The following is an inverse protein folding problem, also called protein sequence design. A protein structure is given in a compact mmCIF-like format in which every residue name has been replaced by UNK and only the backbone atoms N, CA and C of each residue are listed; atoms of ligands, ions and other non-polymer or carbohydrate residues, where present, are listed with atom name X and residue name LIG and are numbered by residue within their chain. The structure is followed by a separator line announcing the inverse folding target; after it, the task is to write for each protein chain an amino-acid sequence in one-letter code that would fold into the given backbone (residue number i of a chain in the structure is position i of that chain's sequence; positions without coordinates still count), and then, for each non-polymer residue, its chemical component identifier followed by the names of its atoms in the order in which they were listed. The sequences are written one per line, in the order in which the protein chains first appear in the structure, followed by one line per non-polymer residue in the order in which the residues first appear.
data_IF_656164109714
#
_entry.id   IF_656164109714
#
_cell.length_a   1.000
_cell.length_b   1.000
_cell.length_c   1.000
_cell.angle_alpha   90.00
_cell.angle_beta   90.00
_cell.angle_gamma   90.00
#
_symmetry.space_group_name_H-M   'P 1'
#
loop_
_entity.id
_entity.type
_entity.pdbx_description
1 polymer ?
#
# COMPACT_ATOMS: atom_id res chain seq x y z
N UNK A 1 8.44 -1.37 9.70
CA UNK A 1 9.19 -0.48 8.41
C UNK A 1 10.31 -1.32 8.33
N UNK A 2 10.74 -2.02 9.39
CA UNK A 2 12.42 -2.89 8.96
C UNK A 2 12.54 -3.75 7.84
N UNK A 3 11.00 -4.05 7.91
CA UNK A 3 11.20 -5.40 6.67
C UNK A 3 10.93 -4.95 5.24
N UNK A 4 10.36 -3.80 5.26
CA UNK A 4 10.04 -3.27 3.67
C UNK A 4 11.90 -2.35 3.08
N UNK A 5 12.46 -2.14 4.27
CA UNK A 5 14.10 -1.41 3.85
C UNK A 5 14.83 -2.41 3.23
N UNK A 6 14.22 -4.07 3.14
CA UNK A 6 15.26 -4.78 2.77
C UNK A 6 14.77 -5.38 1.90
N UNK A 7 13.59 -4.51 1.17
CA UNK A 7 13.44 -5.46 -0.45
C UNK A 7 13.71 -4.28 -1.68
N UNK A 8 13.92 -5.13 -2.86
CA UNK A 8 15.07 -3.82 -3.84
C UNK A 8 13.81 -3.16 -4.30
N UNK A 9 14.49 -1.97 -5.16
CA UNK A 9 13.30 -1.20 -5.52
C UNK A 9 12.33 -1.78 -5.92
N UNK A 10 12.39 -2.39 -7.04
CA UNK A 10 11.33 -3.11 -8.14
C UNK A 10 10.37 -4.15 -7.38
N UNK A 11 11.05 -4.55 -6.70
CA UNK A 11 9.99 -5.21 -5.20
C UNK A 11 9.50 -4.19 -4.40
N UNK A 12 9.54 -3.08 -4.72
CA UNK A 12 8.71 -2.34 -3.64
C UNK A 12 7.50 -1.40 -4.70
N UNK A 13 7.96 -1.44 -5.93
CA UNK A 13 7.22 -0.82 -7.34
C UNK A 13 5.96 -2.30 -7.18
N UNK A 14 6.33 -3.08 -7.62
CA UNK A 14 5.51 -4.19 -6.95
C UNK A 14 4.53 -4.25 -6.58
N UNK A 15 5.06 -4.26 -5.49
CA UNK A 15 4.24 -4.14 -4.24
C UNK A 15 3.34 -2.88 -3.94
N UNK A 16 3.81 -1.87 -4.27
CA UNK A 16 3.02 -0.12 -4.92
C UNK A 16 1.80 -1.14 -5.30
N UNK A 17 1.76 -1.67 -7.06
CA UNK A 17 1.01 -1.55 -7.53
C UNK A 17 0.08 -2.75 -7.01
N UNK A 18 0.40 -3.85 -6.26
CA UNK A 18 -0.70 -4.98 -5.70
C UNK A 18 -1.53 -3.94 -4.61
N UNK A 19 -0.96 -2.96 -3.91
CA UNK A 19 -1.33 -2.33 -2.53
C UNK A 19 -2.43 -1.64 -3.69
N UNK A 20 -2.15 -0.66 -4.43
CA UNK A 20 -2.82 0.43 -5.17
C UNK A 20 -4.41 -0.54 -5.59
N UNK A 21 -4.39 -1.97 -6.22
CA UNK A 21 -5.55 -2.24 -6.92
C UNK A 21 -6.27 -3.20 -6.02
N UNK A 22 -5.32 -3.62 -4.73
CA UNK A 22 -6.11 -4.09 -3.87
C UNK A 22 -7.09 -2.91 -2.99
N UNK A 23 -6.60 -1.90 -2.76
CA UNK A 23 -7.01 -0.34 -2.29
C UNK A 23 -8.42 -0.08 -3.39
N UNK A 24 -7.87 -0.41 -4.38
CA UNK A 24 -9.20 -0.06 -5.85
C UNK A 24 -10.34 -1.07 -5.43
N UNK A 25 -10.26 -2.30 -5.09
CA UNK A 25 -11.01 -2.87 -4.80
C UNK A 25 -11.72 -2.83 -3.86
N UNK A 26 -11.14 -2.69 -3.00
CA UNK A 26 -11.93 -2.27 -1.40
C UNK A 26 -12.54 -0.88 -1.59
N UNK A 27 -12.22 -0.01 -2.08
CA UNK A 27 -13.07 1.33 -2.89
C UNK A 27 -14.23 0.69 -3.21
N UNK A 28 -14.11 -0.08 -4.50
CA UNK A 28 -15.61 -0.73 -5.38
C UNK A 28 -16.37 -1.63 -4.10
N UNK A 29 -15.83 -2.85 -2.98
CA UNK A 29 -16.59 -3.31 -2.52
C UNK A 29 -17.27 -2.76 -1.59
N UNK A 30 -16.51 -1.57 -1.27
CA UNK A 30 -17.29 -0.99 0.01
C UNK A 30 -18.29 0.38 -0.41
N UNK A 31 -18.62 0.28 -1.65
CA UNK A 31 -19.90 1.41 -2.45
C UNK A 31 -20.45 -0.02 -2.73
N UNK A 32 -20.50 -0.92 -2.39
CA UNK A 32 -21.37 -2.13 -2.72
C UNK A 32 -22.35 -2.28 -1.41
N UNK A 33 -22.03 -1.94 -0.37
CA UNK A 33 -23.26 -1.76 1.10
C UNK A 33 -22.30 -3.47 2.32
N UNK A 34 -21.47 -3.30 1.57
CA UNK A 34 -20.70 -5.01 2.40
C UNK A 34 -18.99 -4.25 2.68
N UNK A 35 -18.75 -3.43 3.59
CA UNK A 35 -17.03 -3.86 4.10
C UNK A 35 -17.78 -3.28 5.49
N UNK A 36 -17.71 -4.66 6.35
CA UNK A 36 -17.72 -4.27 7.86
C UNK A 36 -16.10 -4.48 8.14
N UNK A 37 -14.80 -4.84 7.36
CA UNK A 37 -13.74 -4.21 7.38
C UNK A 37 -12.96 -3.25 6.86
N UNK A 38 -13.54 -2.53 7.86
CA UNK A 38 -12.75 -0.91 7.46
C UNK A 38 -11.65 -0.43 7.67
N UNK A 39 -11.01 -1.50 8.64
CA UNK A 39 -9.88 -1.47 9.63
C UNK A 39 -8.56 -1.84 8.03
N UNK A 40 -8.82 -3.07 7.46
CA UNK A 40 -8.51 -3.56 5.98
C UNK A 40 -7.89 -2.30 5.08
N UNK A 41 -8.99 -1.57 5.17
CA UNK A 41 -8.86 -0.22 3.72
C UNK A 41 -7.71 0.74 4.50
N UNK A 42 -7.82 1.15 6.30
CA UNK A 42 -6.78 1.81 6.56
C UNK A 42 -5.39 1.23 6.69
N UNK A 43 -4.90 0.06 6.95
CA UNK A 43 -4.17 -0.47 6.92
C UNK A 43 -3.52 -0.55 5.31
N UNK A 44 -4.18 -0.82 4.22
CA UNK A 44 -3.60 -0.70 2.56
C UNK A 44 -3.22 0.61 2.70
N UNK A 45 -3.84 1.66 2.73
CA UNK A 45 -3.57 3.39 2.80
C UNK A 45 -2.55 3.48 3.34
N UNK A 46 -2.43 2.74 4.55
CA UNK A 46 -0.98 2.92 5.36
C UNK A 46 0.34 2.09 4.72
N UNK A 47 0.30 1.12 4.60
CA UNK A 47 1.57 0.34 3.59
C UNK A 47 1.49 1.18 2.23
N UNK A 48 1.04 2.29 1.42
CA UNK A 48 1.04 2.94 0.44
C UNK A 48 1.61 3.65 0.54
N UNK A 49 1.79 4.44 1.67
CA UNK A 49 1.93 5.65 2.23
C UNK A 49 3.84 5.36 2.77
N UNK A 50 3.85 4.08 3.39
CA UNK A 50 5.00 3.83 4.01
C UNK A 50 6.17 3.26 2.66
N UNK A 51 5.60 2.71 1.60
CA UNK A 51 6.29 2.37 0.46
C UNK A 51 6.30 3.79 0.08
N UNK A 52 5.74 4.92 -0.53
CA UNK A 52 6.22 5.84 -1.01
C UNK A 52 7.22 6.58 -0.10
N UNK A 53 7.00 6.35 0.77
CA UNK A 53 8.35 7.37 1.91
C UNK A 53 9.50 6.63 1.73
N UNK A 54 9.36 5.69 1.46
CA UNK A 54 10.88 4.62 1.21
C UNK A 54 11.26 4.98 0.08
N UNK A 55 10.42 5.25 -0.71
CA UNK A 55 10.93 5.36 -2.24
C UNK A 55 11.40 6.91 -2.42
N UNK A 56 10.88 7.86 -1.86
CA UNK A 56 11.54 9.42 -1.82
C UNK A 56 12.56 9.18 -0.99
N UNK A 57 12.39 9.01 0.27
CA UNK A 57 13.73 8.52 1.23
C UNK A 57 15.04 8.05 0.48
N UNK A 58 14.92 7.10 -0.48
CA UNK A 58 15.71 6.21 -1.25
C UNK A 58 16.50 7.62 -2.24
N UNK A 59 15.86 7.99 -3.16
CA UNK A 59 15.34 9.00 -4.06
C UNK A 59 16.34 10.52 -3.62
N UNK A 60 15.91 10.53 -2.52
CA UNK A 60 16.90 11.70 -1.92
C UNK A 60 17.98 11.63 -0.96
N UNK A 61 18.66 10.46 -1.45
CA UNK A 61 19.96 10.64 -1.30
C UNK A 61 21.03 9.97 -1.51
#
# INVERSE_FOLDING_TARGET
MKDLRKKSDADLAKLLVQNQEAHRGFRFTVAGSSARNTREGRALRKSIARIKTLMNERKQK
#
